data_IF_206629654123
#
_entry.id   IF_206629654123
#
_cell.length_a   1.000
_cell.length_b   1.000
_cell.length_c   1.000
_cell.angle_alpha   90.00
_cell.angle_beta   90.00
_cell.angle_gamma   90.00
#
_symmetry.space_group_name_H-M   'P 1'
#
loop_
_entity.id
_entity.type
_entity.pdbx_description
1 polymer ?
#
# COMPACT_ATOMS: atom_id res chain seq x y z
N UNK A 1 81.81 -53.21 -47.55
CA UNK A 1 80.65 -52.23 -47.51
C UNK A 1 79.78 -52.02 -46.28
N UNK A 2 79.54 -51.61 -45.34
CA UNK A 2 78.98 -51.88 -43.91
C UNK A 2 78.74 -50.60 -43.32
N UNK A 3 79.29 -48.98 -43.10
CA UNK A 3 79.71 -48.04 -42.35
C UNK A 3 78.81 -46.41 -42.62
N UNK A 4 78.08 -46.92 -43.87
CA UNK A 4 77.42 -45.54 -44.69
C UNK A 4 75.84 -46.25 -44.22
N UNK A 5 75.20 -46.55 -43.68
CA UNK A 5 73.64 -46.76 -43.80
C UNK A 5 73.18 -46.77 -42.27
N UNK A 6 74.23 -46.79 -41.32
CA UNK A 6 74.25 -46.21 -39.67
C UNK A 6 73.66 -44.61 -39.09
N UNK A 7 74.76 -44.02 -40.26
CA UNK A 7 74.82 -42.43 -40.10
C UNK A 7 73.68 -41.95 -40.85
N UNK A 8 72.88 -42.46 -41.79
CA UNK A 8 71.53 -42.09 -42.84
C UNK A 8 70.41 -42.39 -41.74
N UNK A 9 70.21 -43.62 -40.76
CA UNK A 9 69.35 -43.63 -40.32
C UNK A 9 69.11 -42.51 -38.84
N UNK A 10 70.13 -42.35 -38.65
CA UNK A 10 70.67 -41.43 -36.96
C UNK A 10 70.11 -40.05 -37.93
N UNK A 11 70.74 -39.47 -38.89
CA UNK A 11 70.04 -38.11 -39.44
C UNK A 11 68.44 -38.00 -39.78
N UNK A 12 67.96 -39.32 -40.23
CA UNK A 12 66.45 -39.33 -40.38
C UNK A 12 66.06 -39.38 -39.27
N UNK A 13 66.53 -39.81 -38.12
CA UNK A 13 65.89 -39.71 -36.89
C UNK A 13 65.90 -38.24 -35.99
N UNK A 14 66.78 -37.96 -36.17
CA UNK A 14 67.24 -37.27 -36.00
C UNK A 14 66.04 -35.15 -36.45
N UNK A 15 66.13 -35.95 -37.97
CA UNK A 15 65.15 -35.08 -38.68
C UNK A 15 63.50 -34.96 -38.55
N UNK A 16 63.13 -36.23 -38.33
CA UNK A 16 61.88 -36.62 -37.50
C UNK A 16 61.49 -35.89 -36.00
N UNK A 17 62.43 -36.00 -35.22
CA UNK A 17 62.43 -35.73 -34.02
C UNK A 17 62.22 -34.04 -34.31
N UNK A 18 63.39 -33.02 -34.76
CA UNK A 18 62.89 -31.60 -35.26
C UNK A 18 61.69 -31.59 -36.00
N UNK A 19 61.03 -32.20 -37.04
CA UNK A 19 59.78 -32.39 -36.97
C UNK A 19 58.67 -31.99 -36.32
N UNK A 20 58.92 -32.97 -35.65
CA UNK A 20 57.63 -33.19 -34.46
C UNK A 20 57.73 -32.29 -33.53
N UNK A 21 59.28 -31.20 -32.52
CA UNK A 21 59.21 -30.80 -32.02
C UNK A 21 58.88 -28.99 -32.91
N UNK A 22 59.06 -29.37 -34.49
CA UNK A 22 58.32 -28.06 -34.96
C UNK A 22 56.87 -27.78 -35.05
N UNK A 23 56.29 -29.10 -35.19
CA UNK A 23 54.98 -29.51 -35.33
C UNK A 23 54.32 -29.03 -33.86
N UNK A 24 54.88 -29.50 -32.38
CA UNK A 24 54.34 -29.68 -31.02
C UNK A 24 54.65 -27.55 -30.54
N UNK A 25 55.42 -27.20 -31.45
CA UNK A 25 56.02 -25.40 -31.36
C UNK A 25 54.84 -24.68 -32.11
N UNK A 26 54.36 -25.06 -33.67
CA UNK A 26 53.71 -24.56 -34.04
C UNK A 26 52.36 -24.74 -33.61
N UNK A 27 51.73 -25.94 -33.20
CA UNK A 27 50.42 -25.99 -32.26
C UNK A 27 50.36 -25.64 -31.03
N UNK A 28 51.76 -25.20 -29.99
CA UNK A 28 51.35 -24.61 -29.17
C UNK A 28 51.62 -22.89 -29.11
N UNK A 29 52.15 -22.70 -30.37
CA UNK A 29 51.91 -20.89 -31.05
C UNK A 29 50.58 -20.80 -30.99
N UNK A 30 50.10 -21.82 -31.81
CA UNK A 30 48.81 -21.71 -32.49
C UNK A 30 47.98 -21.11 -31.64
N UNK A 31 48.00 -22.41 -30.16
CA UNK A 31 46.88 -22.28 -29.30
C UNK A 31 47.47 -20.92 -28.41
N UNK A 32 48.92 -20.83 -28.03
CA UNK A 32 48.66 -19.29 -27.22
C UNK A 32 48.25 -18.29 -28.08
N UNK A 33 48.25 -18.10 -29.44
CA UNK A 33 48.01 -16.97 -30.62
C UNK A 33 46.75 -17.03 -30.71
N UNK A 34 45.73 -18.32 -30.55
CA UNK A 34 44.49 -17.93 -30.56
C UNK A 34 43.66 -17.11 -30.24
N UNK A 35 42.89 -16.20 -30.25
CA UNK A 35 42.26 -15.19 -30.07
C UNK A 35 41.55 -15.44 -28.73
N UNK A 36 41.29 -15.77 -27.85
CA UNK A 36 40.71 -15.83 -26.25
C UNK A 36 39.28 -14.77 -26.68
N UNK A 37 37.90 -15.45 -27.22
CA UNK A 37 37.20 -14.57 -27.53
C UNK A 37 36.90 -13.86 -26.15
N UNK A 38 36.41 -12.85 -26.30
CA UNK A 38 36.38 -11.94 -24.73
C UNK A 38 35.24 -11.77 -24.68
N UNK A 39 34.44 -12.20 -23.98
CA UNK A 39 33.30 -12.25 -23.15
C UNK A 39 32.67 -11.15 -21.90
N UNK A 40 31.99 -10.23 -22.05
CA UNK A 40 31.38 -9.22 -21.09
C UNK A 40 30.21 -10.36 -20.37
N UNK A 41 30.17 -10.90 -19.39
CA UNK A 41 29.68 -11.77 -18.47
C UNK A 41 28.71 -10.48 -17.94
N UNK A 42 27.56 -10.63 -18.15
CA UNK A 42 26.36 -10.16 -17.18
C UNK A 42 25.11 -11.02 -16.96
N UNK A 43 24.48 -10.71 -16.09
CA UNK A 43 23.68 -11.43 -14.80
C UNK A 43 22.13 -11.10 -15.10
N UNK A 44 21.11 -11.66 -15.22
CA UNK A 44 19.74 -11.48 -15.47
C UNK A 44 19.17 -10.80 -14.12
N UNK A 45 18.91 -10.41 -13.71
CA UNK A 45 17.74 -9.93 -12.52
C UNK A 45 16.51 -9.40 -12.93
N UNK A 46 15.54 -9.60 -12.47
CA UNK A 46 14.02 -9.15 -12.31
C UNK A 46 13.47 -8.27 -11.47
N UNK A 47 12.37 -7.22 -11.73
CA UNK A 47 11.74 -6.56 -10.63
C UNK A 47 11.70 -8.02 -9.23
N UNK A 48 11.84 -7.29 -8.34
CA UNK A 48 11.57 -8.09 -6.70
C UNK A 48 10.03 -7.16 -6.24
N UNK A 49 9.20 -7.85 -5.97
CA UNK A 49 8.03 -6.94 -5.27
C UNK A 49 8.07 -7.54 -3.70
N UNK A 50 8.62 -7.23 -2.80
CA UNK A 50 7.93 -7.48 -1.55
C UNK A 50 6.58 -7.08 -0.99
N UNK A 51 5.76 -7.94 -0.67
CA UNK A 51 4.53 -7.88 -0.22
C UNK A 51 4.44 -7.79 1.04
N UNK A 52 3.78 -6.91 1.69
CA UNK A 52 3.85 -6.42 3.31
C UNK A 52 2.32 -6.09 3.78
N UNK A 53 2.23 -6.65 4.72
CA UNK A 53 0.77 -6.39 4.99
C UNK A 53 0.98 -5.01 6.12
N UNK A 54 -0.16 -4.22 5.80
CA UNK A 54 -0.52 -2.95 6.64
C UNK A 54 -0.84 -2.84 7.97
N UNK A 55 -1.31 -4.42 8.67
CA UNK A 55 -1.60 -4.82 9.74
C UNK A 55 -0.84 -5.54 10.39
N UNK A 56 -0.30 -5.49 11.59
CA UNK A 56 0.39 -6.45 12.29
C UNK A 56 -1.00 -7.91 12.85
N UNK A 57 -0.47 -8.98 12.91
CA UNK A 57 -1.03 -10.45 12.71
C UNK A 57 -0.28 -11.65 12.76
N UNK A 58 -0.63 -12.54 13.35
CA UNK A 58 0.02 -13.80 13.21
C UNK A 58 0.12 -14.11 11.97
N UNK A 59 0.83 -15.23 11.73
CA UNK A 59 -0.06 -16.04 10.23
C UNK A 59 -0.91 -16.92 10.18
N UNK A 60 -2.07 -17.16 9.96
CA UNK A 60 -3.07 -17.91 10.15
C UNK A 60 -2.61 -19.22 8.81
N UNK A 61 -2.69 -18.67 7.57
CA UNK A 61 -2.50 -19.48 6.58
C UNK A 61 -2.05 -18.99 5.96
N UNK A 62 -0.83 -20.16 5.13
CA UNK A 62 -0.09 -19.71 3.72
C UNK A 62 -0.98 -20.34 2.65
N UNK A 63 -1.53 -19.92 1.75
CA UNK A 63 -1.99 -20.17 0.56
C UNK A 63 -1.48 -19.88 -0.96
N UNK A 64 0.02 -19.98 -0.97
CA UNK A 64 0.38 -19.90 -1.93
C UNK A 64 1.91 -20.50 -1.43
N UNK A 65 2.82 -21.49 -2.55
CA UNK A 65 3.57 -21.79 -2.47
C UNK A 65 5.27 -21.31 -3.04
N UNK A 66 6.39 -21.59 -2.75
CA UNK A 66 7.56 -20.55 -3.59
C UNK A 66 7.35 -21.63 -4.92
N UNK A 67 7.38 -20.73 -5.82
CA UNK A 67 7.71 -21.27 -7.18
C UNK A 67 6.24 -21.25 -7.82
N UNK A 68 5.49 -20.89 -6.94
CA UNK A 68 4.05 -20.54 -7.56
C UNK A 68 3.71 -19.50 -8.48
N UNK A 69 3.15 -19.35 -9.48
CA UNK A 69 2.97 -18.47 -10.36
C UNK A 69 1.44 -17.55 -9.70
N UNK A 70 1.21 -16.25 -9.37
CA UNK A 70 0.22 -15.53 -8.70
C UNK A 70 -0.39 -14.32 -9.66
N UNK A 71 -1.42 -14.13 -9.81
CA UNK A 71 -2.06 -12.92 -10.62
C UNK A 71 -2.02 -12.13 -9.55
N UNK A 72 -2.09 -10.44 -9.75
CA UNK A 72 -2.48 -9.26 -9.44
C UNK A 72 -4.05 -9.59 -8.82
N UNK A 73 -4.10 -9.21 -7.55
CA UNK A 73 -5.30 -9.38 -6.70
C UNK A 73 -5.47 -10.80 -5.91
N UNK A 74 -4.72 -11.88 -6.45
CA UNK A 74 -4.34 -13.45 -5.74
C UNK A 74 -4.66 -13.07 -4.83
N UNK A 75 -4.90 -13.80 -3.44
CA UNK A 75 -4.60 -14.03 -2.10
C UNK A 75 -3.36 -15.12 -2.20
N UNK A 76 -2.62 -14.48 -1.08
CA UNK A 76 -1.43 -14.95 -0.80
C UNK A 76 -1.68 -15.46 0.49
N UNK A 77 -1.88 -15.10 1.75
CA UNK A 77 -2.02 -15.22 2.92
C UNK A 77 -2.47 -14.81 3.61
N UNK A 78 -3.48 -15.29 5.04
CA UNK A 78 -4.23 -14.93 5.83
C UNK A 78 -3.54 -14.43 7.27
N UNK A 79 -3.79 -13.47 7.87
CA UNK A 79 -3.60 -12.94 9.39
C UNK A 79 -4.32 -13.20 9.83
N UNK A 80 -4.08 -13.55 11.76
CA UNK A 80 -5.26 -13.32 12.44
C UNK A 80 -4.54 -12.37 13.79
N UNK A 81 -5.68 -11.25 13.60
CA UNK A 81 -5.31 -10.45 14.72
C UNK A 81 -6.92 -10.40 15.66
N UNK A 82 -7.07 -11.09 16.18
CA UNK A 82 -8.31 -10.93 17.57
C UNK A 82 -8.54 -9.16 17.82
N UNK A 83 -7.20 -8.59 18.16
CA UNK A 83 -7.26 -7.23 18.49
C UNK A 83 -8.13 -6.31 17.86
N UNK A 84 -7.70 -6.46 16.12
CA UNK A 84 -8.83 -6.00 15.34
C UNK A 84 -10.56 -6.50 14.91
N UNK A 85 -10.93 -7.13 15.66
CA UNK A 85 -12.37 -7.90 16.06
C UNK A 85 -12.83 -7.20 17.20
N UNK A 86 -11.71 -7.20 18.43
CA UNK A 86 -12.23 -6.52 19.17
C UNK A 86 -12.26 -5.00 19.28
N UNK A 87 -11.79 -4.12 18.05
CA UNK A 87 -11.94 -2.68 17.90
C UNK A 87 -12.60 -2.75 16.66
N UNK A 88 -13.11 -3.32 16.30
CA UNK A 88 -14.52 -3.61 15.11
C UNK A 88 -15.52 -3.61 16.29
N UNK A 89 -15.55 -4.19 17.71
CA UNK A 89 -16.36 -4.60 18.26
C UNK A 89 -17.31 -3.24 19.30
N UNK A 90 -15.85 -2.75 19.55
CA UNK A 90 -15.68 -1.22 19.91
C UNK A 90 -16.20 -0.19 19.09
N UNK A 91 -15.80 0.30 18.12
CA UNK A 91 -16.30 0.82 17.25
C UNK A 91 -17.76 0.68 17.06
N UNK A 92 -18.03 -0.37 16.62
CA UNK A 92 -19.88 -0.75 15.98
C UNK A 92 -20.57 -0.22 17.65
N UNK A 93 -19.69 -0.77 18.78
CA UNK A 93 -20.48 -0.18 19.97
C UNK A 93 -20.64 1.29 20.28
N UNK A 94 -19.62 2.10 19.75
CA UNK A 94 -19.64 3.50 19.76
C UNK A 94 -20.79 4.18 18.67
N UNK A 95 -20.50 3.47 17.52
CA UNK A 95 -22.06 3.58 16.47
C UNK A 95 -23.10 3.43 16.78
N UNK A 96 -23.14 2.36 17.55
CA UNK A 96 -24.69 2.08 18.05
C UNK A 96 -25.44 2.66 18.93
N UNK A 97 -24.29 3.30 19.90
CA UNK A 97 -24.80 4.24 21.06
C UNK A 97 -24.84 5.71 20.44
N UNK A 98 -24.23 6.13 19.53
CA UNK A 98 -24.28 7.80 18.62
C UNK A 98 -25.21 7.38 17.93
N UNK A 99 -26.22 6.70 17.18
CA UNK A 99 -26.89 6.35 16.45
C UNK A 99 -28.48 6.40 17.74
N UNK A 100 -28.46 5.74 18.46
CA UNK A 100 -29.39 5.71 19.64
C UNK A 100 -29.38 7.12 20.35
N UNK A 101 -28.55 7.85 20.54
CA UNK A 101 -28.66 9.27 20.50
C UNK A 101 -29.14 10.50 19.59
N UNK A 102 -28.71 9.97 18.34
CA UNK A 102 -29.64 10.43 16.92
C UNK A 102 -30.53 10.22 16.87
N UNK A 103 -31.32 9.16 16.98
CA UNK A 103 -32.56 8.79 17.25
C UNK A 103 -33.42 9.82 18.60
N UNK A 104 -32.95 9.82 19.43
CA UNK A 104 -33.39 10.78 20.57
C UNK A 104 -33.40 11.48 20.53
N UNK A 105 -32.61 12.74 19.45
CA UNK A 105 -32.67 14.11 19.23
C UNK A 105 -33.97 13.90 18.22
N UNK A 106 -34.05 12.84 17.54
CA UNK A 106 -34.98 12.58 16.44
C UNK A 106 -36.46 12.94 16.57
N UNK A 107 -36.69 11.88 17.70
CA UNK A 107 -37.87 11.74 18.11
C UNK A 107 -38.32 12.43 19.12
N UNK A 108 -37.25 13.59 19.73
CA UNK A 108 -37.26 14.55 20.58
C UNK A 108 -38.51 14.35 21.94
N UNK A 109 -39.26 15.37 22.22
CA UNK A 109 -39.75 15.05 23.63
C UNK A 109 -40.96 14.04 23.56
N UNK A 110 -41.29 13.31 24.68
CA UNK A 110 -41.75 12.41 24.91
C UNK A 110 -43.64 12.97 25.07
N UNK A 111 -44.51 12.09 24.33
CA UNK A 111 -45.67 12.15 24.06
C UNK A 111 -46.63 12.74 25.70
N UNK A 112 -46.29 11.82 26.53
CA UNK A 112 -46.75 12.26 28.26
C UNK A 112 -46.26 13.41 28.25
N UNK A 113 -44.94 13.87 28.29
CA UNK A 113 -44.04 15.25 28.66
C UNK A 113 -44.82 16.38 27.68
N UNK A 114 -45.32 16.29 26.25
CA UNK A 114 -46.07 17.02 25.39
C UNK A 114 -47.92 17.00 26.42
N UNK A 115 -48.33 16.41 26.45
CA UNK A 115 -49.41 16.63 27.23
C UNK A 115 -49.53 16.91 28.68
N UNK A 116 -48.55 16.64 29.49
CA UNK A 116 -48.39 16.94 30.52
C UNK A 116 -47.99 18.92 30.50
N UNK A 117 -46.94 19.02 29.48
CA UNK A 117 -47.08 20.67 29.20
C UNK A 117 -48.44 21.10 28.63
N UNK A 118 -49.65 20.62 27.95
CA UNK A 118 -50.70 20.64 27.24
C UNK A 118 -51.90 20.97 28.40
N UNK A 119 -51.58 20.09 29.47
CA UNK A 119 -52.75 19.95 30.33
C UNK A 119 -52.60 21.13 31.53
N UNK A 120 -50.92 21.51 31.87
CA UNK A 120 -50.76 22.83 32.51
C UNK A 120 -51.13 24.30 31.38
N UNK A 121 -50.68 24.02 30.20
CA UNK A 121 -51.16 25.86 29.93
C UNK A 121 -52.74 25.57 29.58
N UNK A 122 -53.74 24.26 29.44
CA UNK A 122 -55.56 24.27 29.81
C UNK A 122 -55.76 24.70 31.49
N UNK A 123 -54.71 24.48 32.01
CA UNK A 123 -55.29 24.85 33.77
C UNK A 123 -54.79 26.64 33.79
N UNK A 124 -53.71 26.87 33.32
CA UNK A 124 -53.66 28.42 33.56
C UNK A 124 -54.11 29.47 32.30
N UNK A 125 -55.01 28.93 31.31
CA UNK A 125 -55.88 29.34 30.98
C UNK A 125 -57.15 29.77 31.37
N UNK A 126 -57.91 28.94 31.69
CA UNK A 126 -59.02 28.39 32.70
C UNK A 126 -58.84 29.66 33.59
N UNK A 127 -57.54 29.87 34.28
CA UNK A 127 -57.45 30.67 35.31
C UNK A 127 -57.81 31.96 34.90
N UNK A 128 -57.32 32.26 34.18
CA UNK A 128 -56.87 33.56 33.01
C UNK A 128 -57.84 33.65 32.63
N UNK A 129 -59.11 33.01 32.08
CA UNK A 129 -60.42 33.59 31.54
C UNK A 129 -61.01 33.38 33.22
N UNK A 130 -61.07 32.92 34.30
CA UNK A 130 -61.69 33.37 35.38
C UNK A 130 -61.23 34.41 36.16
N UNK A 131 -59.99 35.33 35.99
CA UNK A 131 -59.43 36.54 36.58
C UNK A 131 -60.24 37.40 34.97
N UNK A 132 -60.04 37.44 33.90
CA UNK A 132 -61.06 37.89 32.86
C UNK A 132 -62.21 38.22 33.32
N UNK A 133 -62.65 37.32 33.56
CA UNK A 133 -64.25 37.67 33.73
C UNK A 133 -64.43 38.29 35.44
N UNK A 134 -64.13 37.83 36.26
CA UNK A 134 -64.06 38.43 37.61
C UNK A 134 -63.24 40.22 37.30
N UNK A 135 -62.65 40.48 37.18
CA UNK A 135 -62.04 42.03 36.26
C UNK A 135 -63.14 42.45 36.09
N UNK A 136 -63.91 41.72 34.95
CA UNK A 136 -65.05 42.47 34.22
C UNK A 136 -66.01 42.86 34.79
N UNK A 137 -66.24 42.02 35.72
CA UNK A 137 -67.09 41.94 36.67
C UNK A 137 -67.19 43.51 37.70
N UNK A 138 -65.86 43.51 38.32
CA UNK A 138 -65.07 44.44 39.22
C UNK A 138 -64.96 45.93 38.30
N UNK A 139 -65.26 45.73 37.67
CA UNK A 139 -64.87 47.17 36.28
C UNK A 139 -66.10 47.81 36.60
N UNK A 140 -67.27 46.82 36.00
CA UNK A 140 -68.79 47.14 35.77
C UNK A 140 -69.18 48.08 37.32
N UNK A 141 -69.08 47.09 38.33
CA UNK A 141 -69.00 48.04 39.73
C UNK A 141 -68.64 48.68 40.38
N UNK A 142 -67.20 48.74 40.03
CA UNK A 142 -66.85 50.13 39.76
C UNK A 142 -67.33 51.31 39.26
N UNK A 143 -67.78 51.07 38.03
CA UNK A 143 -67.96 52.25 37.24
C UNK A 143 -69.57 52.19 37.74
N UNK A 144 -70.37 51.70 38.36
CA UNK A 144 -71.90 52.02 39.18
C UNK A 144 -71.55 52.53 40.50
N UNK A 145 -70.48 52.74 41.22
CA UNK A 145 -69.72 53.09 42.00
C UNK A 145 -69.93 52.41 43.23
N UNK A 146 -70.09 51.02 43.35
CA UNK A 146 -70.82 50.23 44.16
C UNK A 146 -69.34 49.63 44.64
N UNK A 147 -68.03 49.69 44.27
CA UNK A 147 -67.13 49.45 45.40
C UNK A 147 -65.35 50.24 44.98
N UNK A 148 -64.56 49.98 46.24
CA UNK A 148 -63.53 51.02 45.99
C UNK A 148 -62.99 50.62 44.65
N UNK A 149 -62.07 52.04 44.42
CA UNK A 149 -61.19 52.03 43.30
C UNK A 149 -59.83 50.60 43.46
N UNK A 150 -59.43 50.32 44.65
CA UNK A 150 -58.51 49.45 45.31
C UNK A 150 -58.69 48.20 45.10
N UNK A 151 -60.36 47.76 45.03
CA UNK A 151 -60.75 46.09 44.70
C UNK A 151 -60.56 45.98 43.18
N UNK A 152 -60.66 47.13 42.25
CA UNK A 152 -60.75 47.06 40.55
C UNK A 152 -59.21 46.92 40.53
N UNK A 153 -58.36 47.45 41.07
CA UNK A 153 -57.02 47.52 40.77
C UNK A 153 -56.15 46.56 41.05
N UNK A 154 -56.55 45.65 42.18
CA UNK A 154 -56.64 44.55 42.51
C UNK A 154 -57.14 43.49 41.62
N UNK A 155 -58.35 43.59 40.99
CA UNK A 155 -58.44 42.77 39.84
C UNK A 155 -57.63 42.64 38.62
N UNK A 156 -57.19 43.81 38.38
CA UNK A 156 -56.57 44.11 37.37
C UNK A 156 -55.21 43.57 37.41
N UNK A 157 -54.40 43.47 38.63
CA UNK A 157 -53.39 43.32 38.82
C UNK A 157 -53.56 41.69 38.80
N UNK A 158 -54.54 41.10 39.15
CA UNK A 158 -54.63 39.61 39.16
C UNK A 158 -55.23 38.91 37.75
N UNK A 159 -55.63 39.96 36.96
CA UNK A 159 -56.30 39.37 35.37
C UNK A 159 -54.96 39.35 34.63
N UNK A 160 -54.07 40.34 34.79
CA UNK A 160 -53.09 40.46 34.38
C UNK A 160 -51.69 39.93 34.33
N UNK A 161 -51.84 39.25 35.38
CA UNK A 161 -50.29 37.80 36.03
C UNK A 161 -51.17 36.77 35.83
N UNK A 162 -52.57 36.04 35.59
CA UNK A 162 -52.85 35.32 35.03
C UNK A 162 -52.48 35.00 33.75
N UNK A 163 -52.74 36.19 32.92
CA UNK A 163 -52.57 36.32 31.45
C UNK A 163 -50.95 36.19 31.12
N UNK A 164 -50.26 36.58 31.66
CA UNK A 164 -48.82 36.57 31.87
C UNK A 164 -48.62 35.06 32.09
N UNK A 165 -48.96 34.35 33.21
CA UNK A 165 -48.67 33.03 33.66
C UNK A 165 -49.53 32.18 32.76
N UNK A 166 -50.79 32.10 31.76
CA UNK A 166 -50.96 31.70 30.53
C UNK A 166 -49.86 31.51 29.48
N UNK A 167 -49.86 32.94 29.22
CA UNK A 167 -48.85 33.02 27.98
C UNK A 167 -47.25 32.38 28.52
N UNK A 168 -47.16 32.10 29.73
CA UNK A 168 -45.52 31.56 29.77
C UNK A 168 -46.17 30.08 29.80
N UNK A 169 -47.17 29.23 30.31
CA UNK A 169 -47.56 27.91 30.46
C UNK A 169 -47.65 27.51 29.02
N UNK A 170 -48.51 28.15 28.01
CA UNK A 170 -48.67 28.33 26.55
C UNK A 170 -46.82 28.28 25.66
N UNK A 171 -45.82 29.04 26.17
CA UNK A 171 -44.62 28.90 25.54
C UNK A 171 -43.89 27.65 26.09
N UNK A 172 -43.93 26.99 27.24
CA UNK A 172 -43.69 25.98 27.71
C UNK A 172 -44.13 24.39 27.05
N UNK A 173 -45.83 24.42 26.70
CA UNK A 173 -46.03 24.10 25.75
C UNK A 173 -45.63 23.41 24.61
N UNK A 174 -45.38 24.60 23.97
CA UNK A 174 -44.78 25.10 22.14
C UNK A 174 -43.44 24.67 22.45
N UNK A 175 -42.48 24.78 23.55
CA UNK A 175 -41.09 24.19 23.89
C UNK A 175 -41.07 22.90 23.63
N UNK A 176 -42.49 22.14 24.45
CA UNK A 176 -42.09 20.48 24.61
C UNK A 176 -42.38 20.15 22.87
N UNK A 177 -43.57 20.57 22.54
CA UNK A 177 -44.10 20.46 21.08
C UNK A 177 -43.07 20.60 20.12
N UNK A 178 -42.56 21.11 19.80
CA UNK A 178 -40.99 21.71 18.97
C UNK A 178 -39.87 21.01 19.42
N UNK A 179 -39.83 20.10 20.55
CA UNK A 179 -39.02 19.01 20.71
C UNK A 179 -37.32 19.64 20.30
N UNK A 180 -36.46 18.80 20.05
CA UNK A 180 -35.06 19.55 19.94
C UNK A 180 -34.79 20.25 18.82
N UNK A 181 -33.74 20.78 19.17
CA UNK A 181 -33.50 22.25 18.09
C UNK A 181 -32.65 21.60 16.77
N UNK A 182 -32.80 22.41 15.92
CA UNK A 182 -32.33 21.67 14.53
C UNK A 182 -30.45 21.07 14.75
N UNK A 183 -30.03 22.43 15.59
CA UNK A 183 -28.83 22.61 15.77
C UNK A 183 -28.28 21.20 16.39
N UNK A 184 -29.45 20.96 17.76
CA UNK A 184 -29.06 19.86 18.34
C UNK A 184 -28.99 18.22 17.44
N UNK A 185 -29.81 18.28 16.79
CA UNK A 185 -30.05 17.24 15.64
C UNK A 185 -28.93 16.79 14.77
N UNK A 186 -28.34 18.11 13.78
CA UNK A 186 -27.31 18.10 13.57
C UNK A 186 -25.95 17.72 14.13
N UNK A 187 -25.77 18.58 15.10
CA UNK A 187 -25.07 17.87 15.78
C UNK A 187 -24.94 16.53 16.77
N UNK A 188 -25.92 15.39 16.86
CA UNK A 188 -26.39 14.46 16.86
C UNK A 188 -25.85 13.78 15.68
N UNK A 189 -26.64 14.14 14.67
CA UNK A 189 -26.08 13.70 13.16
C UNK A 189 -24.56 13.85 12.63
N UNK A 190 -24.29 14.75 13.12
CA UNK A 190 -22.63 14.47 12.68
C UNK A 190 -21.60 13.23 14.08
N UNK A 191 -22.04 13.24 15.28
CA UNK A 191 -21.47 12.50 15.89
C UNK A 191 -22.10 10.92 15.54
N UNK A 192 -23.07 11.24 15.22
CA UNK A 192 -23.29 9.88 14.73
C UNK A 192 -22.39 9.36 12.96
N UNK A 193 -22.60 9.95 11.83
CA UNK A 193 -21.38 10.26 11.00
C UNK A 193 -19.79 9.87 11.38
N UNK A 194 -19.49 10.32 12.25
CA UNK A 194 -18.15 10.41 13.11
C UNK A 194 -17.38 8.96 13.33
N UNK A 195 -18.85 8.63 14.24
CA UNK A 195 -18.41 6.90 15.09
C UNK A 195 -18.61 5.82 13.58
N UNK A 196 -19.85 6.17 12.78
CA UNK A 196 -19.88 5.41 11.53
C UNK A 196 -18.17 5.16 10.94
N UNK A 197 -17.93 6.88 10.45
CA UNK A 197 -15.98 6.50 9.93
C UNK A 197 -15.40 5.61 10.27
N UNK A 198 -15.44 5.81 12.04
CA UNK A 198 -14.37 5.24 12.82
C UNK A 198 -14.51 3.30 12.27
N UNK A 199 -15.80 2.95 12.45
CA UNK A 199 -16.31 1.80 11.49
C UNK A 199 -15.70 1.06 10.69
N UNK A 200 -15.98 2.35 9.38
CA UNK A 200 -15.75 1.94 8.27
C UNK A 200 -13.98 1.76 8.58
N UNK A 201 -13.09 2.95 9.10
CA UNK A 201 -12.02 2.74 9.29
C UNK A 201 -11.29 1.37 9.55
N UNK A 202 -11.78 1.03 10.63
CA UNK A 202 -11.50 -0.42 11.25
C UNK A 202 -11.54 -1.89 10.27
N UNK A 203 -12.69 -1.44 9.49
CA UNK A 203 -13.24 -2.47 8.42
C UNK A 203 -11.75 -2.59 7.41
N UNK A 204 -11.77 -1.35 7.00
CA UNK A 204 -10.66 -1.24 5.82
C UNK A 204 -9.17 -1.64 6.90
N UNK A 205 -8.72 -1.47 7.47
CA UNK A 205 -7.61 -2.76 8.19
C UNK A 205 -8.21 -3.66 8.61
N UNK A 206 -9.01 -4.21 8.67
CA UNK A 206 -9.57 -5.71 8.77
C UNK A 206 -9.25 -6.46 7.49
N UNK A 207 -9.57 -5.71 6.17
CA UNK A 207 -9.47 -5.87 5.21
C UNK A 207 -8.00 -6.89 4.81
N UNK A 208 -6.77 -5.87 5.45
CA UNK A 208 -5.53 -5.90 5.24
C UNK A 208 -5.46 -6.83 5.73
N UNK A 209 -6.01 -7.60 6.63
CA UNK A 209 -5.26 -9.23 7.08
C UNK A 209 -5.35 -10.32 5.54
N UNK A 210 -6.05 -10.04 4.81
CA UNK A 210 -5.80 -10.98 3.60
C UNK A 210 -5.15 -10.11 2.53
N UNK A 211 -3.56 -11.19 2.52
CA UNK A 211 -2.18 -9.67 2.11
C UNK A 211 -2.60 -10.71 0.50
N UNK A 212 -3.05 -9.82 -0.68
CA UNK A 212 -2.92 -9.81 -1.71
C UNK A 212 -1.57 -9.76 -2.61
N UNK A 213 -1.37 -10.25 -3.53
CA UNK A 213 -0.80 -10.02 -5.03
C UNK A 213 -0.73 -8.70 -5.30
N UNK A 214 0.00 -7.80 -5.17
CA UNK A 214 0.47 -6.31 -6.08
C UNK A 214 -0.01 -6.70 -7.56
N UNK A 215 0.85 -7.29 -8.14
CA UNK A 215 1.05 -7.27 -9.57
C UNK A 215 1.14 -9.09 -9.59
N UNK A 216 1.11 -9.48 -11.06
CA UNK A 216 1.87 -10.50 -11.47
C UNK A 216 3.07 -11.17 -11.42
N UNK A 217 3.03 -12.34 -10.80
CA UNK A 217 4.89 -12.67 -10.60
C UNK A 217 4.82 -14.36 -10.03
N UNK A 218 6.35 -14.58 -9.77
CA UNK A 218 6.24 -16.06 -9.12
C UNK A 218 6.92 -15.95 -8.23
N UNK A 219 6.34 -16.62 -6.89
CA UNK A 219 6.74 -16.62 -5.74
C UNK A 219 8.25 -16.68 -5.38
N UNK A 220 9.32 -16.16 -5.01
CA UNK A 220 10.47 -16.46 -4.42
C UNK A 220 10.84 -17.25 -3.30
N UNK A 221 10.30 -16.16 -2.39
CA UNK A 221 10.38 -16.82 -0.90
C UNK A 221 9.00 -16.37 0.02
N UNK A 222 8.60 -17.19 1.24
CA UNK A 222 8.09 -16.69 1.72
C UNK A 222 8.27 -16.80 3.15
N UNK A 223 8.37 -15.34 3.71
CA UNK A 223 9.53 -14.87 5.17
C UNK A 223 8.92 -15.34 6.66
N UNK A 224 7.53 -15.48 7.02
CA UNK A 224 7.09 -15.66 8.44
C UNK A 224 6.60 -17.35 8.34
N UNK A 225 7.24 -18.35 9.30
CA UNK A 225 6.59 -19.57 9.91
C UNK A 225 4.81 -19.33 10.13
N UNK A 226 4.24 -20.19 10.17
CA UNK A 226 2.88 -20.27 10.22
C UNK A 226 2.78 -20.20 12.12
N UNK A 227 2.17 -19.49 12.51
CA UNK A 227 2.17 -18.75 13.53
C UNK A 227 2.80 -17.73 14.28
N UNK A 228 4.05 -17.26 13.43
CA UNK A 228 4.62 -16.44 13.11
C UNK A 228 4.07 -14.85 13.47
N UNK A 229 4.43 -14.04 14.61
CA UNK A 229 3.91 -12.83 14.35
C UNK A 229 4.74 -11.98 13.46
N UNK A 230 3.80 -11.45 12.60
CA UNK A 230 4.43 -10.04 11.20
C UNK A 230 4.11 -9.09 11.53
N UNK A 231 4.94 -8.08 12.08
CA UNK A 231 4.51 -6.69 11.89
C UNK A 231 4.03 -5.96 10.56
N UNK A 232 3.19 -4.71 10.65
CA UNK A 232 3.23 -3.97 9.65
C UNK A 232 4.20 -3.18 8.82
N UNK A 233 4.05 -3.43 7.62
CA UNK A 233 5.60 -3.06 6.80
C UNK A 233 6.28 -4.30 6.52
N UNK A 234 6.54 -5.14 7.22
CA UNK A 234 7.01 -6.35 7.26
C UNK A 234 7.05 -7.22 5.89
N UNK A 235 7.70 -7.98 5.42
CA UNK A 235 7.50 -8.58 4.06
C UNK A 235 7.28 -10.18 4.67
N UNK A 236 5.77 -10.16 3.73
CA UNK A 236 5.54 -11.25 3.70
C UNK A 236 6.11 -12.82 2.92
N UNK A 237 5.84 -12.30 1.84
CA UNK A 237 6.36 -13.37 0.32
C UNK A 237 6.88 -11.56 -0.38
N UNK A 238 8.23 -12.21 -1.22
CA UNK A 238 8.63 -11.88 -2.12
C UNK A 238 8.24 -12.82 -3.69
N UNK A 239 7.87 -11.68 -4.47
CA UNK A 239 7.67 -11.85 -5.97
C UNK A 239 8.07 -11.17 -6.92
N UNK A 240 8.31 -12.44 -8.12
CA UNK A 240 9.36 -12.12 -9.11
C UNK A 240 8.52 -11.56 -10.04
N UNK A 241 8.76 -10.31 -10.75
CA UNK A 241 7.99 -10.57 -12.35
C UNK A 241 8.71 -10.91 -13.76
N UNK A 242 8.63 -12.19 -13.83
CA UNK A 242 9.17 -12.28 -14.87
C UNK A 242 8.58 -11.93 -16.12
N UNK A 243 7.97 -11.08 -16.48
CA UNK A 243 7.86 -10.15 -17.56
C UNK A 243 9.19 -8.84 -17.77
N UNK A 244 9.22 -8.68 -16.05
CA UNK A 244 10.38 -7.08 -16.11
C UNK A 244 11.61 -7.87 -16.14
N UNK A 245 12.57 -8.85 -17.16
CA UNK A 245 13.67 -9.25 -17.05
C UNK A 245 15.00 -8.34 -17.59
N UNK A 246 15.66 -7.44 -16.83
CA UNK A 246 17.26 -7.23 -17.65
C UNK A 246 18.08 -7.67 -17.30
N UNK A 247 19.06 -7.65 -17.61
CA UNK A 247 20.56 -7.64 -17.84
C UNK A 247 21.06 -6.90 -17.22
N UNK A 248 22.51 -7.34 -16.07
CA UNK A 248 23.32 -6.06 -15.90
C UNK A 248 24.52 -6.48 -16.06
N UNK A 249 25.20 -5.71 -16.94
CA UNK A 249 26.18 -5.69 -17.17
C UNK A 249 27.30 -4.72 -16.42
N UNK A 250 28.37 -4.95 -15.80
CA UNK A 250 29.77 -4.43 -15.40
C UNK A 250 30.45 -3.94 -16.78
N UNK A 251 30.47 -3.20 -17.54
CA UNK A 251 31.19 -2.67 -18.08
C UNK A 251 32.49 -1.26 -18.21
N UNK A 252 33.80 -1.63 -18.25
CA UNK A 252 34.82 -1.00 -17.89
C UNK A 252 34.63 0.40 -18.87
N UNK A 253 35.27 1.84 -18.30
CA UNK A 253 35.47 3.09 -18.61
C UNK A 253 35.69 2.96 -20.59
N UNK A 254 36.93 2.46 -20.84
CA UNK A 254 37.07 2.40 -22.20
C UNK A 254 36.40 1.73 -23.24
N UNK A 255 35.41 1.17 -22.47
CA UNK A 255 34.47 0.01 -23.24
C UNK A 255 32.78 1.29 -23.36
N UNK A 256 33.00 1.46 -22.65
CA UNK A 256 31.83 2.87 -22.41
C UNK A 256 31.26 3.40 -23.79
N UNK A 257 32.15 3.81 -25.19
CA UNK A 257 31.61 4.53 -25.82
C UNK A 257 30.98 3.34 -26.58
N UNK A 258 30.81 2.46 -26.36
CA UNK A 258 30.49 1.14 -27.34
C UNK A 258 29.04 0.81 -26.28
N UNK A 259 28.56 1.32 -25.98
CA UNK A 259 27.04 1.40 -25.09
C UNK A 259 26.07 2.53 -25.00
N UNK A 260 25.51 2.51 -26.05
CA UNK A 260 24.92 4.29 -25.50
C UNK A 260 23.77 3.84 -25.63
N UNK A 261 22.50 4.71 -25.15
CA UNK A 261 21.63 4.39 -24.25
C UNK A 261 20.63 4.17 -25.81
N UNK A 262 19.53 3.57 -26.09
CA UNK A 262 18.49 2.93 -26.91
C UNK A 262 19.49 1.64 -27.73
N UNK A 263 21.09 1.35 -27.88
CA UNK A 263 21.47 0.84 -28.60
C UNK A 263 21.22 -0.84 -28.04
N UNK A 264 21.43 -1.20 -29.16
CA UNK A 264 20.91 -2.68 -29.24
C UNK A 264 22.19 -3.59 -29.90
N UNK A 265 22.21 -5.18 -29.11
CA UNK A 265 23.55 -6.03 -29.11
C UNK A 265 23.15 -7.36 -28.92
N UNK A 266 24.12 -7.93 -28.87
CA UNK A 266 23.32 -9.59 -29.22
C UNK A 266 24.16 -10.20 -27.97
N UNK A 267 23.48 -10.88 -26.95
CA UNK A 267 23.84 -11.71 -25.60
C UNK A 267 23.77 -13.06 -25.81
N UNK A 268 24.56 -13.83 -25.52
CA UNK A 268 23.94 -15.41 -25.52
C UNK A 268 23.90 -15.87 -24.00
N UNK A 269 22.53 -16.37 -23.75
CA UNK A 269 22.45 -17.13 -22.66
C UNK A 269 23.17 -18.66 -23.08
N UNK A 270 24.50 -19.04 -22.15
CA UNK A 270 24.57 -20.51 -21.77
C UNK A 270 23.73 -21.24 -21.71
N UNK A 271 22.93 -21.05 -20.55
CA UNK A 271 22.07 -21.99 -19.45
C UNK A 271 20.73 -22.15 -20.77
N UNK A 272 20.67 -21.72 -21.98
CA UNK A 272 19.78 -21.89 -22.80
C UNK A 272 20.48 -22.60 -24.08
N UNK A 273 20.84 -23.42 -24.22
CA UNK A 273 21.55 -23.87 -25.57
C UNK A 273 22.86 -22.66 -26.23
N UNK A 274 23.09 -21.76 -25.40
CA UNK A 274 23.98 -21.02 -26.46
C UNK A 274 22.50 -19.84 -27.04
N UNK A 275 21.50 -19.95 -26.96
CA UNK A 275 20.74 -19.28 -27.11
C UNK A 275 20.88 -17.72 -27.62
N UNK A 276 21.27 -16.91 -29.26
CA UNK A 276 21.36 -15.64 -28.99
C UNK A 276 19.89 -14.82 -28.94
N UNK A 277 20.14 -13.68 -28.07
CA UNK A 277 18.95 -12.91 -27.83
C UNK A 277 18.91 -11.13 -27.72
N UNK A 278 18.77 -10.63 -28.27
CA UNK A 278 18.87 -9.28 -28.48
C UNK A 278 18.24 -7.94 -27.60
N UNK A 279 19.44 -7.70 -27.09
CA UNK A 279 19.20 -7.13 -25.85
C UNK A 279 19.50 -5.57 -26.26
N UNK A 280 18.37 -4.44 -25.57
CA UNK A 280 18.50 -2.95 -25.65
C UNK A 280 18.97 -2.21 -24.83
N UNK A 281 20.32 -1.25 -24.61
CA UNK A 281 20.62 -0.51 -23.66
C UNK A 281 19.18 0.52 -22.84
N UNK A 282 18.65 0.11 -21.58
CA UNK A 282 17.79 1.51 -21.12
C UNK A 282 18.39 2.04 -20.13
N UNK A 283 19.20 1.82 -19.49
CA UNK A 283 19.79 2.15 -18.15
C UNK A 283 21.24 2.61 -18.34
N UNK A 284 22.27 3.12 -18.18
CA UNK A 284 23.50 3.32 -17.71
C UNK A 284 23.84 4.26 -16.38
N UNK A 285 24.68 3.72 -15.43
CA UNK A 285 24.27 4.24 -14.45
C UNK A 285 25.27 5.43 -14.30
N UNK A 286 24.73 6.77 -14.06
CA UNK A 286 25.70 8.04 -14.21
C UNK A 286 26.84 8.05 -13.18
N UNK A 287 26.89 7.41 -12.06
CA UNK A 287 28.08 6.95 -11.26
C UNK A 287 28.71 5.72 -11.46
N UNK A 288 30.05 5.47 -11.82
CA UNK A 288 30.75 4.22 -11.66
C UNK A 288 30.79 3.69 -10.30
N UNK A 289 30.61 2.35 -9.91
CA UNK A 289 31.21 1.60 -9.01
C UNK A 289 32.07 1.08 -8.56
N UNK A 290 32.60 1.84 -7.06
CA UNK A 290 33.93 1.09 -7.05
C UNK A 290 34.11 -0.70 -6.06
N UNK A 291 33.51 -1.37 -6.91
CA UNK A 291 33.86 -2.93 -6.94
C UNK A 291 35.23 -3.94 -7.92
N UNK A 292 35.96 -4.10 -7.68
CA UNK A 292 36.11 -5.63 -8.33
C UNK A 292 37.04 -5.45 -9.79
N UNK A 293 38.31 -5.11 -9.47
CA UNK A 293 39.29 -4.87 -10.14
C UNK A 293 40.36 -5.28 -9.65
N UNK A 294 41.34 -5.66 -8.64
CA UNK A 294 42.76 -5.37 -8.56
C UNK A 294 43.09 -5.37 -9.54
N UNK A 295 44.03 -4.91 -10.06
CA UNK A 295 44.98 -5.11 -11.43
C UNK A 295 46.30 -5.47 -11.01
N UNK A 296 46.49 -6.68 -10.63
CA UNK A 296 47.95 -7.79 -10.65
C UNK A 296 48.78 -7.50 -11.92
N UNK A 297 48.71 -6.23 -11.76
CA UNK A 297 49.89 -6.17 -13.54
C UNK A 297 51.12 -5.35 -12.66
N UNK A 298 52.64 -5.68 -12.87
CA UNK A 298 53.67 -4.77 -12.64
C UNK A 298 53.79 -3.55 -13.31
N UNK A 299 52.94 -2.95 -14.36
CA UNK A 299 53.69 -2.00 -14.80
C UNK A 299 52.33 -1.03 -14.85
N UNK A 300 52.15 0.33 -14.66
CA UNK A 300 51.68 1.37 -13.88
C UNK A 300 50.07 1.20 -14.80
N UNK A 301 49.25 0.85 -14.63
CA UNK A 301 47.94 1.43 -14.87
C UNK A 301 47.33 1.98 -13.94
N UNK A 302 46.12 3.01 -14.45
CA UNK A 302 45.22 3.71 -13.22
C UNK A 302 44.06 2.88 -13.11
N UNK A 303 43.28 2.76 -11.67
CA UNK A 303 42.40 1.88 -11.45
C UNK A 303 40.91 2.50 -12.42
N UNK A 304 41.01 1.47 -13.32
CA UNK A 304 39.94 1.59 -14.39
C UNK A 304 38.46 1.87 -13.03
N UNK A 305 37.35 2.43 -13.76
CA UNK A 305 36.04 2.41 -13.02
C UNK A 305 35.23 1.58 -14.13
N UNK A 306 34.01 0.69 -13.38
CA UNK A 306 33.40 -0.11 -13.81
C UNK A 306 31.74 0.65 -13.84
N UNK A 307 30.83 0.50 -14.84
CA UNK A 307 29.43 1.45 -14.88
C UNK A 307 28.55 0.29 -15.44
N UNK A 308 27.54 0.28 -14.22
CA UNK A 308 26.50 -0.67 -14.53
C UNK A 308 25.53 0.10 -16.00
N UNK A 309 25.36 -1.31 -16.51
CA UNK A 309 24.49 -0.57 -17.56
C UNK A 309 23.06 -2.20 -17.73
N UNK A 310 21.81 -1.15 -17.40
CA UNK A 310 20.78 -2.59 -17.60
C UNK A 310 20.25 -2.64 -18.89
N UNK A 311 20.02 -3.62 -19.59
CA UNK A 311 19.93 -4.24 -21.07
C UNK A 311 18.49 -5.19 -21.03
N UNK A 312 17.60 -4.58 -22.05
CA UNK A 312 16.13 -5.50 -21.54
C UNK A 312 16.21 -6.11 -23.14
N UNK A 313 15.90 -7.32 -22.97
CA UNK A 313 15.25 -8.45 -24.25
C UNK A 313 14.66 -7.58 -24.66
N UNK A 314 14.44 -7.64 -25.82
CA UNK A 314 13.28 -6.82 -27.28
C UNK A 314 12.18 -7.65 -27.00
N UNK A 315 12.18 -8.94 -26.80
CA UNK A 315 11.54 -10.33 -26.98
C UNK A 315 11.20 -10.93 -25.92
N UNK A 316 10.23 -11.08 -25.18
CA UNK A 316 10.04 -12.48 -24.52
C UNK A 316 11.27 -13.64 -24.43
N UNK A 317 11.62 -14.05 -24.20
CA UNK A 317 12.49 -15.46 -24.15
C UNK A 317 11.85 -16.29 -22.98
N UNK A 318 11.30 -17.54 -23.34
CA UNK A 318 10.82 -18.73 -22.78
C UNK A 318 12.01 -19.41 -22.17
N UNK A 319 11.75 -19.55 -20.58
CA UNK A 319 12.68 -20.02 -19.83
C UNK A 319 14.08 -19.50 -19.55
N UNK A 320 13.86 -18.12 -19.78
CA UNK A 320 14.60 -17.00 -18.85
C UNK A 320 14.78 -16.60 -17.73
N UNK A 321 15.09 -17.02 -16.62
CA UNK A 321 15.32 -16.68 -15.43
C UNK A 321 15.70 -15.72 -14.82
N UNK A 322 15.84 -15.29 -13.59
CA UNK A 322 16.64 -14.07 -12.90
C UNK A 322 17.77 -14.77 -12.57
N UNK A 323 19.26 -14.38 -12.61
CA UNK A 323 20.36 -15.46 -11.96
C UNK A 323 20.99 -16.00 -12.85
N UNK A 324 20.43 -16.05 -14.64
CA UNK A 324 21.00 -16.45 -15.18
C UNK A 324 21.81 -15.65 -15.77
N UNK A 325 23.11 -16.44 -16.31
CA UNK A 325 24.49 -15.90 -16.91
C UNK A 325 24.19 -15.58 -18.66
N UNK A 326 24.72 -13.86 -18.81
CA UNK A 326 24.60 -13.50 -20.37
C UNK A 326 25.72 -13.01 -21.08
N UNK A 327 26.76 -13.71 -21.60
CA UNK A 327 27.72 -13.75 -22.13
C UNK A 327 27.63 -12.34 -23.59
N UNK A 328 28.36 -11.56 -23.57
CA UNK A 328 28.14 -10.61 -24.52
C UNK A 328 29.76 -10.66 -25.09
N UNK A 329 29.69 -10.98 -26.41
CA UNK A 329 30.69 -10.98 -27.13
C UNK A 329 31.37 -9.84 -27.84
N UNK A 330 32.38 -9.39 -27.37
CA UNK A 330 33.27 -8.43 -27.66
C UNK A 330 33.37 -7.72 -29.14
N UNK A 331 33.25 -8.71 -30.00
CA UNK A 331 33.21 -8.36 -31.83
C UNK A 331 31.54 -7.60 -31.99
N UNK A 332 30.55 -7.87 -31.29
CA UNK A 332 29.36 -7.36 -31.63
C UNK A 332 29.34 -6.14 -31.03
N UNK A 333 30.04 -5.24 -31.06
CA UNK A 333 29.94 -3.80 -30.47
C UNK A 333 30.05 -2.43 -30.80
#
# INVERSE_FOLDING_TARGET
MATNQKKSVTFINILIIILIFGAIAAVSVYFLTSPTKDYLQGQAEATEIHVAPKVTGRLESKLVEEGQTVKKGQLLAILSSPELDAKLIQAQSAKDAATAQYDKALNGTRYEQIQGAYNTWQQAKAAADLAETTYKRMENLYNEKVIPAQKRDESKAQKNASREQEKAAYNNYLMAKNGARMEDKNASAATMRQADGAVKEVNVYRNEINVIAPADGEVNQYFPNMGELVNAGYPIVNLIDLNDIWVVINIKEDQMGKFKMNNKFEGIIPALDNKKIELQVKYIAPLGDFATWTATKTKGGFDMRTFKIKAYPTKKIEGFRPGMSVLVPSVTL
#
